data_IF_544489074000
#
_entry.id   IF_544489074000
#
_cell.length_a   1.000
_cell.length_b   1.000
_cell.length_c   1.000
_cell.angle_alpha   90.00
_cell.angle_beta   90.00
_cell.angle_gamma   90.00
#
_symmetry.space_group_name_H-M   'P 1'
#
loop_
_entity.id
_entity.type
_entity.pdbx_description
1 polymer ?
#
# COMPACT_ATOMS: atom_id res chain seq x y z
N UNK A 1 -6.32 -28.96 -18.99
CA UNK A 1 -6.60 -27.68 -19.47
C UNK A 1 -7.92 -27.19 -19.12
N UNK A 2 -8.66 -27.28 -19.46
CA UNK A 2 -10.00 -27.19 -19.65
C UNK A 2 -11.34 -27.16 -18.01
N UNK A 3 -10.64 -27.82 -17.80
CA UNK A 3 -10.75 -27.81 -16.24
C UNK A 3 -10.18 -27.16 -15.22
N UNK A 4 -9.22 -26.79 -15.50
CA UNK A 4 -8.67 -25.76 -14.46
C UNK A 4 -8.82 -24.32 -15.06
N UNK A 5 -9.53 -24.17 -16.39
CA UNK A 5 -10.64 -23.17 -16.90
C UNK A 5 -11.45 -23.04 -16.18
N UNK A 6 -12.65 -23.81 -15.85
CA UNK A 6 -14.09 -24.28 -15.66
C UNK A 6 -14.15 -23.84 -14.17
N UNK A 7 -12.91 -24.33 -13.62
CA UNK A 7 -12.94 -24.01 -11.99
C UNK A 7 -12.44 -22.19 -11.83
N UNK A 8 -11.76 -22.00 -12.49
CA UNK A 8 -11.60 -20.56 -12.59
C UNK A 8 -12.75 -19.49 -12.58
N UNK A 9 -13.38 -20.26 -13.88
CA UNK A 9 -14.74 -19.46 -14.34
C UNK A 9 -15.60 -19.80 -12.77
N UNK A 10 -15.83 -20.78 -12.18
CA UNK A 10 -16.85 -21.28 -11.26
C UNK A 10 -16.35 -20.34 -9.49
N UNK A 11 -15.20 -20.24 -9.74
CA UNK A 11 -14.38 -19.36 -8.55
C UNK A 11 -14.65 -18.05 -8.73
N UNK A 12 -14.09 -17.63 -10.08
CA UNK A 12 -14.37 -16.04 -10.10
C UNK A 12 -16.14 -15.34 -10.01
N UNK A 13 -16.99 -16.50 -10.34
CA UNK A 13 -18.32 -15.98 -10.23
C UNK A 13 -19.08 -16.10 -8.68
N UNK A 14 -18.23 -17.12 -8.06
CA UNK A 14 -18.74 -17.22 -6.48
C UNK A 14 -17.80 -16.06 -5.83
N UNK A 15 -16.95 -15.63 -6.28
CA UNK A 15 -16.28 -14.83 -5.76
C UNK A 15 -17.14 -12.90 -5.91
N UNK A 16 -17.35 -12.86 -7.29
CA UNK A 16 -18.45 -12.18 -7.17
C UNK A 16 -20.18 -11.76 -6.27
N UNK A 17 -20.02 -13.04 -6.46
CA UNK A 17 -21.46 -13.28 -5.52
C UNK A 17 -21.28 -12.83 -4.36
N UNK A 18 -20.12 -12.83 -3.55
CA UNK A 18 -19.40 -12.76 -2.45
C UNK A 18 -19.49 -11.49 -1.96
N UNK A 19 -18.49 -10.96 -3.19
CA UNK A 19 -18.78 -9.37 -2.83
C UNK A 19 -19.82 -8.12 -3.38
N UNK A 20 -21.11 -9.11 -3.48
CA UNK A 20 -22.18 -8.45 -3.78
C UNK A 20 -23.02 -8.65 -2.38
N UNK A 21 -22.87 -9.26 -1.30
CA UNK A 21 -23.26 -9.58 -0.29
C UNK A 21 -23.11 -7.91 0.52
N UNK A 22 -24.53 -7.64 1.12
CA UNK A 22 -24.50 -6.37 1.72
C UNK A 22 -23.58 -5.58 2.78
N UNK A 23 -23.04 -7.08 3.59
CA UNK A 23 -21.79 -6.75 4.22
C UNK A 23 -20.19 -6.49 3.94
N UNK A 24 -20.15 -7.05 3.04
CA UNK A 24 -18.54 -7.75 2.80
C UNK A 24 -18.43 -6.14 1.78
N UNK A 25 -19.11 -5.65 1.02
CA UNK A 25 -19.10 -4.34 0.39
C UNK A 25 -18.60 -3.11 1.44
N UNK A 26 -19.56 -3.35 2.38
CA UNK A 26 -19.13 -2.30 3.59
C UNK A 26 -17.81 -2.53 3.60
N UNK A 27 -17.13 -3.70 4.51
CA UNK A 27 -16.22 -3.82 4.74
C UNK A 27 -15.11 -3.41 4.01
N UNK A 28 -14.99 -4.07 2.66
CA UNK A 28 -14.59 -4.02 1.60
C UNK A 28 -14.03 -2.22 1.16
N UNK A 29 -15.23 -1.67 1.28
CA UNK A 29 -15.46 0.12 0.95
C UNK A 29 -14.78 0.79 2.14
N UNK A 30 -14.55 0.48 2.73
CA UNK A 30 -13.88 0.82 4.37
C UNK A 30 -12.48 0.72 4.37
N UNK A 31 -11.87 -0.35 4.32
CA UNK A 31 -10.45 -0.69 4.06
C UNK A 31 -10.39 -0.16 2.33
N UNK A 32 -11.01 0.00 1.31
CA UNK A 32 -10.28 1.02 0.17
C UNK A 32 -10.35 2.95 0.34
N UNK A 33 -11.23 2.64 1.85
CA UNK A 33 -11.23 4.18 2.18
C UNK A 33 -10.05 4.55 2.81
N UNK A 34 -9.77 3.54 3.99
CA UNK A 34 -8.52 3.77 4.78
C UNK A 34 -7.33 3.75 4.17
N UNK A 35 -6.90 2.59 2.80
CA UNK A 35 -6.20 2.76 2.19
C UNK A 35 -5.48 4.12 1.68
N UNK A 36 -6.62 4.91 0.61
CA UNK A 36 -6.93 6.19 0.00
C UNK A 36 -6.51 7.34 1.22
N UNK A 37 -7.50 7.22 2.19
CA UNK A 37 -6.70 8.43 3.23
C UNK A 37 -5.37 8.32 3.83
N UNK A 38 -5.37 7.00 4.34
CA UNK A 38 -3.28 6.84 4.50
C UNK A 38 -2.53 7.44 3.55
N UNK A 39 -2.95 6.62 2.09
CA UNK A 39 -1.82 7.27 0.90
C UNK A 39 -1.50 9.11 0.78
N UNK A 40 -2.68 9.33 0.67
CA UNK A 40 -3.07 10.81 0.52
C UNK A 40 -2.05 11.72 1.94
N UNK A 41 -2.12 11.21 3.08
CA UNK A 41 -1.81 11.82 4.21
C UNK A 41 -0.31 11.34 4.12
N UNK A 42 0.18 10.18 3.69
CA UNK A 42 1.58 9.99 3.77
C UNK A 42 2.61 11.03 2.65
N UNK A 43 1.86 11.00 1.73
CA UNK A 43 2.06 11.62 0.44
C UNK A 43 2.19 13.06 0.89
N UNK A 44 1.39 13.56 1.59
CA UNK A 44 1.24 15.03 1.31
C UNK A 44 1.79 15.59 2.99
N UNK A 45 1.91 14.98 3.54
CA UNK A 45 2.44 15.15 4.91
C UNK A 45 3.75 14.96 5.08
N UNK A 46 4.18 14.18 4.36
CA UNK A 46 6.22 13.59 4.32
C UNK A 46 6.40 13.63 3.30
N UNK A 47 6.10 14.16 2.19
CA UNK A 47 6.74 14.46 0.89
C UNK A 47 7.12 12.89 -0.23
N UNK A 48 5.99 12.05 0.55
CA UNK A 48 6.76 10.43 0.22
C UNK A 48 5.92 10.36 -1.18
N UNK A 49 6.12 9.66 -2.44
CA UNK A 49 5.48 9.08 -3.72
C UNK A 49 4.46 8.34 -3.28
N UNK A 50 3.14 8.86 -3.94
CA UNK A 50 2.11 8.35 -3.98
C UNK A 50 1.78 6.99 -4.00
N UNK A 51 3.15 6.13 -4.53
CA UNK A 51 3.49 4.54 -4.43
C UNK A 51 4.11 4.18 -3.28
N UNK A 52 4.87 5.22 -2.34
CA UNK A 52 5.06 4.63 -1.02
C UNK A 52 3.98 4.74 0.04
N UNK A 53 3.28 6.21 -0.12
CA UNK A 53 1.88 6.40 0.70
C UNK A 53 0.56 5.00 0.21
N UNK A 54 1.02 4.68 -0.61
CA UNK A 54 -0.02 3.28 -0.77
C UNK A 54 0.63 2.03 -0.40
N UNK A 55 1.77 1.79 -0.44
CA UNK A 55 2.68 0.76 0.49
C UNK A 55 2.26 0.30 1.38
N UNK A 56 2.73 1.78 2.26
CA UNK A 56 2.49 2.16 3.51
C UNK A 56 1.36 1.71 4.44
N UNK A 57 -0.01 2.36 3.61
CA UNK A 57 -1.39 1.97 4.24
C UNK A 57 -1.53 1.11 4.15
N UNK A 58 -1.18 0.34 2.48
CA UNK A 58 -2.02 -1.30 2.88
C UNK A 58 -1.20 -2.02 4.17
N UNK A 59 0.23 -2.01 3.60
CA UNK A 59 0.84 -2.91 4.50
C UNK A 59 0.60 -2.88 6.33
N UNK A 60 0.29 -1.47 6.74
CA UNK A 60 -0.34 -1.37 8.03
C UNK A 60 -1.61 -2.10 8.17
N UNK A 61 -2.57 -1.55 7.02
CA UNK A 61 -3.92 -1.95 7.61
C UNK A 61 -4.03 -3.62 7.82
N UNK A 62 -3.19 -3.90 6.69
CA UNK A 62 -3.35 -5.79 6.85
C UNK A 62 -2.08 -6.61 7.51
N UNK A 63 -2.19 -5.25 8.43
CA UNK A 63 -0.86 -6.05 9.64
C UNK A 63 0.53 -7.09 9.56
N UNK A 64 0.18 -6.86 7.87
CA UNK A 64 1.88 -7.02 7.34
C UNK A 64 3.41 -6.89 7.34
N UNK A 65 3.19 -5.68 8.07
CA UNK A 65 3.98 -4.62 7.95
C UNK A 65 5.68 -5.58 8.64
N UNK A 66 6.28 -5.66 7.71
CA UNK A 66 7.30 -5.46 8.19
C UNK A 66 8.19 -3.75 8.08
N UNK A 67 7.21 -3.22 8.93
CA UNK A 67 8.23 -2.18 9.87
C UNK A 67 9.54 -2.06 9.91
N UNK A 68 10.50 -2.58 8.84
CA UNK A 68 11.75 -2.35 9.30
C UNK A 68 12.49 -1.26 10.05
N UNK A 69 13.07 -1.47 10.79
CA UNK A 69 14.00 -0.01 11.75
C UNK A 69 14.93 0.31 10.94
N UNK A 70 15.33 -0.22 10.02
CA UNK A 70 16.39 -0.11 8.86
C UNK A 70 15.76 0.21 7.47
N UNK A 71 14.16 0.63 7.14
CA UNK A 71 13.65 1.43 6.14
C UNK A 71 14.24 3.07 6.15
N UNK A 72 15.46 3.41 5.92
CA UNK A 72 15.65 4.17 5.22
C UNK A 72 16.36 4.33 4.17
N UNK A 73 15.80 5.33 3.21
CA UNK A 73 15.69 5.83 2.05
C UNK A 73 17.25 5.27 1.22
N UNK A 74 17.21 4.73 0.20
CA UNK A 74 18.25 4.59 -0.52
C UNK A 74 18.20 4.31 -1.88
N UNK A 75 18.14 5.11 -3.14
CA UNK A 75 18.61 4.67 -3.95
C UNK A 75 17.51 3.75 -5.18
N UNK A 76 16.52 4.92 -5.74
CA UNK A 76 15.48 5.01 -6.97
C UNK A 76 14.88 3.65 -7.57
N UNK A 77 13.73 3.31 -8.38
CA UNK A 77 12.96 4.58 -8.35
C UNK A 77 11.69 4.39 -7.29
N UNK A 78 11.96 4.08 -5.80
CA UNK A 78 11.62 4.83 -4.84
C UNK A 78 11.98 5.55 -4.44
N UNK A 79 11.76 7.07 -4.43
CA UNK A 79 12.17 8.50 -3.87
C UNK A 79 11.81 8.68 -2.34
N UNK A 80 11.76 6.96 -1.49
CA UNK A 80 13.02 7.65 -0.82
C UNK A 80 13.85 8.63 -0.81
N UNK A 81 14.01 9.58 0.27
CA UNK A 81 15.22 10.36 0.85
C UNK A 81 14.91 10.64 2.28
N UNK A 82 16.25 10.39 3.21
CA UNK A 82 16.41 10.83 4.35
C UNK A 82 18.02 10.08 4.93
N UNK A 83 18.81 11.15 4.23
CA UNK A 83 19.99 11.19 5.21
C UNK A 83 21.31 12.11 4.54
N UNK A 84 21.16 11.99 3.18
CA UNK A 84 22.07 13.56 2.44
C UNK A 84 22.32 14.42 2.61
N UNK A 85 20.87 15.31 3.14
CA UNK A 85 20.77 16.99 3.50
C UNK A 85 21.22 17.15 4.67
N UNK A 86 21.45 16.09 5.96
CA UNK A 86 22.02 15.98 7.05
C UNK A 86 23.41 16.19 7.31
N UNK A 87 24.19 15.29 6.57
CA UNK A 87 25.25 15.07 6.57
C UNK A 87 26.60 15.94 5.95
N UNK A 88 25.51 16.42 4.54
CA UNK A 88 26.53 17.39 3.56
C UNK A 88 26.08 18.86 4.22
N UNK A 89 24.67 19.34 4.89
CA UNK A 89 24.78 20.51 5.54
C UNK A 89 25.46 20.91 6.78
N UNK A 90 25.52 19.86 7.60
CA UNK A 90 26.67 19.59 9.00
C UNK A 90 28.01 19.62 8.32
N UNK A 91 28.40 19.51 7.27
CA UNK A 91 29.50 20.12 6.45
C UNK A 91 29.93 21.71 5.91
N UNK A 92 28.87 22.01 6.05
CA UNK A 92 28.69 23.17 5.17
C UNK A 92 28.72 24.23 6.35
N UNK A 93 28.72 24.26 7.81
CA UNK A 93 27.94 24.85 8.31
C UNK A 93 29.23 24.72 9.69
#
# INVERSE_FOLDING_TARGET
>A
MLSALSMYLRFSRALKIAVLEDGFAQILGAAVFLVVLGTLVYSSSQDWSLVDGFYFAVATLTTSSIADPELVVSGAPVKMTSRSSAAIQARMA
#
